data_IF_054576603827
#
_entry.id   IF_054576603827
#
_cell.length_a   1.000
_cell.length_b   1.000
_cell.length_c   1.000
_cell.angle_alpha   90.00
_cell.angle_beta   90.00
_cell.angle_gamma   90.00
#
_symmetry.space_group_name_H-M   'P 1'
#
loop_
_entity.id
_entity.type
_entity.pdbx_description
1 polymer ?
#
# COMPACT_ATOMS: atom_id res chain seq x y z
N UNK A 1 30.43 2.30 -8.56
CA UNK A 1 29.36 2.03 -7.95
C UNK A 1 28.56 0.71 -9.30
N UNK A 2 28.37 -0.47 -9.46
CA UNK A 2 28.01 -1.57 -9.64
C UNK A 2 27.48 -1.78 -8.97
N UNK A 3 26.00 -1.63 -9.37
CA UNK A 3 24.83 -2.39 -8.45
C UNK A 3 24.31 -3.81 -9.12
N UNK A 4 24.17 -3.44 -10.08
CA UNK A 4 23.49 -4.98 -11.15
C UNK A 4 24.32 -5.59 -12.41
N UNK A 5 25.72 -5.21 -12.22
CA UNK A 5 26.43 -5.54 -13.65
C UNK A 5 26.56 -6.99 -13.19
N UNK A 6 25.98 -7.57 -12.21
CA UNK A 6 26.48 -9.28 -12.01
C UNK A 6 25.30 -9.99 -12.27
N UNK A 7 24.39 -9.57 -12.52
CA UNK A 7 22.64 -10.46 -13.02
C UNK A 7 23.19 -10.17 -14.64
N UNK A 8 23.78 -11.45 -14.40
CA UNK A 8 23.91 -11.78 -16.46
C UNK A 8 22.44 -12.84 -16.44
N UNK A 9 22.05 -13.38 -15.72
CA UNK A 9 20.87 -14.05 -15.52
C UNK A 9 19.62 -13.57 -16.08
N UNK A 10 18.93 -12.08 -16.35
CA UNK A 10 17.92 -11.70 -16.17
C UNK A 10 17.02 -12.34 -15.68
N UNK A 11 17.17 -13.46 -15.02
CA UNK A 11 16.03 -14.38 -13.95
C UNK A 11 16.18 -14.27 -12.88
N UNK A 12 15.09 -14.96 -11.99
CA UNK A 12 14.99 -14.78 -10.26
C UNK A 12 16.17 -16.34 -10.42
N UNK A 13 16.96 -16.65 -8.94
CA UNK A 13 17.35 -18.22 -8.86
C UNK A 13 16.09 -19.63 -7.95
N UNK A 14 15.13 -18.70 -7.79
CA UNK A 14 14.22 -19.48 -7.63
C UNK A 14 12.44 -18.85 -7.53
N UNK A 15 11.50 -19.39 -7.57
CA UNK A 15 9.71 -19.30 -7.62
C UNK A 15 9.47 -18.65 -5.99
N UNK A 16 8.26 -17.97 -6.57
CA UNK A 16 7.51 -17.29 -5.17
C UNK A 16 6.93 -18.25 -3.93
N UNK A 17 6.70 -19.46 -4.81
CA UNK A 17 6.21 -20.76 -4.15
C UNK A 17 5.37 -21.18 -2.11
N UNK A 18 6.44 -20.06 -1.87
CA UNK A 18 6.81 -19.93 -0.36
C UNK A 18 5.67 -19.07 0.43
N UNK A 19 5.81 -18.08 -0.55
CA UNK A 19 4.62 -16.91 -0.41
C UNK A 19 3.34 -16.79 -1.01
N UNK A 20 3.14 -18.20 -2.04
CA UNK A 20 1.79 -18.00 -2.90
C UNK A 20 0.66 -18.34 -1.65
N UNK A 21 0.52 -19.34 -0.54
CA UNK A 21 -0.39 -19.59 -0.09
C UNK A 21 -0.90 -18.31 0.69
N UNK A 22 -0.07 -17.54 1.09
CA UNK A 22 -0.55 -16.23 2.11
C UNK A 22 -0.75 -15.78 0.96
N UNK A 23 -0.70 -15.18 -0.21
CA UNK A 23 -1.06 -14.01 -1.22
C UNK A 23 -2.15 -14.69 -1.63
N UNK A 24 -2.57 -16.20 -2.04
CA UNK A 24 -4.14 -16.52 -2.36
C UNK A 24 -4.75 -16.21 -1.28
N UNK A 25 -4.54 -16.22 -0.01
CA UNK A 25 -5.40 -16.31 0.49
C UNK A 25 -6.01 -14.82 0.81
N UNK A 26 -5.25 -13.64 0.95
CA UNK A 26 -5.22 -12.34 0.62
C UNK A 26 -6.20 -11.88 -0.50
N UNK A 27 -5.72 -12.76 -1.61
CA UNK A 27 -6.85 -12.42 -2.94
C UNK A 27 -7.87 -13.32 -2.59
N UNK A 28 -8.09 -13.92 -2.32
CA UNK A 28 -9.54 -14.97 -1.61
C UNK A 28 -10.81 -14.25 -0.52
N UNK A 29 -9.88 -13.08 0.08
CA UNK A 29 -10.81 -12.82 0.88
C UNK A 29 -10.99 -11.59 0.27
N UNK A 30 -10.18 -10.87 -0.75
CA UNK A 30 -10.38 -9.16 -0.67
C UNK A 30 -12.00 -9.42 -1.78
N UNK A 31 -11.99 -10.31 -2.39
CA UNK A 31 -12.75 -11.12 -3.75
C UNK A 31 -14.32 -11.25 -3.05
N UNK A 32 -14.28 -11.36 -1.55
CA UNK A 32 -15.39 -11.06 -1.07
C UNK A 32 -16.37 -10.43 -0.66
N UNK A 33 -17.53 -10.24 -0.59
CA UNK A 33 -18.77 -8.57 -0.36
C UNK A 33 -18.05 -7.73 0.98
N UNK A 34 -17.75 -7.04 1.75
CA UNK A 34 -17.75 -6.71 2.94
C UNK A 34 -16.11 -6.79 3.03
N UNK A 35 -15.63 -6.60 1.78
CA UNK A 35 -13.90 -6.17 2.26
C UNK A 35 -13.50 -4.74 2.50
N UNK A 36 -14.49 -3.80 2.09
CA UNK A 36 -14.53 -2.63 2.34
C UNK A 36 -15.22 -2.39 3.93
N UNK A 37 -14.89 -2.21 4.63
CA UNK A 37 -16.22 -2.41 6.10
C UNK A 37 -16.09 -1.09 6.38
N UNK A 38 -14.78 -0.12 6.77
CA UNK A 38 -14.88 0.88 7.63
C UNK A 38 -14.95 2.12 6.48
N UNK A 39 -15.03 3.61 7.39
CA UNK A 39 -15.01 4.65 6.16
C UNK A 39 -13.84 4.92 6.28
N UNK A 40 -13.15 5.47 5.30
CA UNK A 40 -11.68 5.70 5.30
C UNK A 40 -11.44 6.72 5.93
N UNK A 41 -12.18 7.90 5.68
CA UNK A 41 -12.20 9.44 6.01
C UNK A 41 -11.89 8.87 7.67
N UNK A 42 -12.39 8.29 8.16
CA UNK A 42 -12.75 8.09 9.60
C UNK A 42 -11.70 7.17 10.29
N UNK A 43 -11.16 6.39 9.28
CA UNK A 43 -10.61 5.20 9.46
C UNK A 43 -9.15 5.33 9.19
N UNK A 44 -8.50 5.54 8.06
CA UNK A 44 -7.44 6.07 7.54
C UNK A 44 -6.66 7.58 7.85
N UNK A 45 -7.32 8.52 7.64
CA UNK A 45 -7.40 9.56 6.80
C UNK A 45 -6.72 10.41 8.49
N UNK A 46 -7.02 10.22 9.60
CA UNK A 46 -6.50 10.48 11.09
C UNK A 46 -4.62 10.53 10.66
N UNK A 47 -4.56 9.10 10.39
CA UNK A 47 -3.25 8.20 10.35
C UNK A 47 -2.17 8.93 9.52
N UNK A 48 -3.24 9.09 8.09
CA UNK A 48 -2.18 9.45 7.64
C UNK A 48 -1.94 10.74 7.20
N UNK A 49 -2.67 11.65 7.78
CA UNK A 49 -2.50 13.41 8.20
C UNK A 49 -1.45 13.01 9.15
N UNK A 50 -1.41 12.70 9.85
CA UNK A 50 -0.52 12.71 11.36
C UNK A 50 0.74 12.12 11.08
N UNK A 51 1.39 10.82 10.02
CA UNK A 51 2.14 10.61 9.68
C UNK A 51 3.09 11.55 8.61
N UNK A 52 2.29 12.14 7.73
CA UNK A 52 2.80 13.32 6.58
C UNK A 52 3.78 13.91 7.69
N UNK A 53 3.82 14.63 8.41
CA UNK A 53 4.68 15.28 9.12
C UNK A 53 5.21 16.69 8.33
N UNK A 54 6.34 16.82 8.81
CA UNK A 54 6.75 17.73 7.68
C UNK A 54 7.50 17.46 6.70
N UNK A 55 7.76 16.45 6.11
CA UNK A 55 7.93 15.74 4.75
C UNK A 55 7.18 15.79 3.74
N UNK A 56 6.17 15.58 3.96
CA UNK A 56 4.52 15.23 3.51
C UNK A 56 3.57 16.52 3.74
N UNK A 57 2.87 16.51 2.38
CA UNK A 57 1.24 17.51 2.55
C UNK A 57 0.46 16.72 1.98
N UNK A 58 -0.62 16.45 2.62
CA UNK A 58 -1.71 15.62 1.91
C UNK A 58 -2.67 17.11 1.41
N UNK A 59 -2.73 17.16 -0.14
CA UNK A 59 -3.58 17.97 -0.74
C UNK A 59 -4.62 17.14 -1.11
N UNK A 60 -4.70 16.76 -0.96
CA UNK A 60 -6.41 16.11 -1.44
C UNK A 60 -7.11 14.35 -1.07
N UNK A 61 -8.02 14.18 -0.58
CA UNK A 61 -8.78 12.52 -0.87
C UNK A 61 -9.70 12.99 -1.45
N UNK A 62 -10.09 11.27 -1.52
CA UNK A 62 -11.86 11.10 -2.39
C UNK A 62 -11.92 9.18 -2.23
N UNK A 63 -13.04 8.84 -1.53
CA UNK A 63 -13.11 7.66 -1.42
C UNK A 63 -14.07 7.91 -3.27
N UNK A 64 -13.45 6.47 -3.61
CA UNK A 64 -14.03 6.22 -5.67
C UNK A 64 -15.02 5.39 -5.05
N UNK A 65 -16.36 5.20 -6.43
CA UNK A 65 -17.30 4.38 -6.16
C UNK A 65 -16.62 2.72 -6.45
N UNK A 66 -15.61 2.59 -6.89
CA UNK A 66 -14.91 0.80 -7.02
C UNK A 66 -14.50 0.51 -5.20
N UNK A 67 -14.75 1.22 -4.13
CA UNK A 67 -13.93 1.22 -2.88
C UNK A 67 -12.91 1.75 -2.50
N UNK A 68 -11.98 2.07 -3.42
CA UNK A 68 -10.65 2.59 -3.54
C UNK A 68 -10.36 4.15 -2.88
N UNK A 69 -9.61 4.12 -1.56
CA UNK A 69 -9.80 5.59 -1.19
C UNK A 69 -8.50 6.06 -1.87
N UNK A 70 -9.01 7.19 -2.55
CA UNK A 70 -7.88 7.83 -3.19
C UNK A 70 -7.01 8.86 -2.31
N UNK A 71 -5.89 9.41 -2.17
CA UNK A 71 -5.10 10.08 -1.39
C UNK A 71 -3.97 10.88 -2.36
N UNK A 72 -3.97 12.38 -2.37
CA UNK A 72 -3.07 12.79 -2.97
C UNK A 72 -2.11 13.28 -2.05
N UNK A 73 -0.78 13.54 -2.06
CA UNK A 73 0.74 13.78 -1.20
C UNK A 73 1.22 14.21 -2.65
N UNK A 74 2.24 16.18 -1.48
CA UNK A 74 3.09 16.08 -2.44
C UNK A 74 4.31 15.88 -1.21
N UNK A 75 5.42 15.52 -1.94
CA UNK A 75 6.68 14.99 -1.12
C UNK A 75 7.79 16.71 -0.93
N UNK A 76 8.34 16.83 -0.45
CA UNK A 76 9.13 17.95 -0.25
C UNK A 76 10.36 17.47 -0.58
N UNK A 77 11.17 18.09 -1.05
CA UNK A 77 12.64 17.95 -1.95
C UNK A 77 12.87 16.75 -3.09
N UNK A 78 14.55 16.90 -3.27
CA UNK A 78 14.62 15.91 -4.58
C UNK A 78 14.30 14.75 -4.55
N UNK A 79 13.79 13.83 -4.47
CA UNK A 79 13.47 11.87 -4.22
C UNK A 79 13.24 11.77 -5.45
N UNK A 80 14.35 10.35 -6.01
CA UNK A 80 13.89 9.65 -7.05
C UNK A 80 13.85 8.44 -7.39
N UNK A 81 13.76 7.58 -8.14
CA UNK A 81 13.21 6.48 -8.26
C UNK A 81 13.04 5.57 -6.33
N UNK A 82 13.93 4.42 -6.28
CA UNK A 82 13.66 3.62 -5.37
C UNK A 82 13.61 4.70 -4.17
N UNK A 83 13.69 5.47 -4.02
CA UNK A 83 13.97 6.32 -2.82
C UNK A 83 12.02 6.75 -2.56
N UNK A 84 11.40 7.51 -3.52
CA UNK A 84 10.29 7.72 -3.46
C UNK A 84 9.31 6.50 -2.73
N UNK A 85 9.72 5.44 -3.51
CA UNK A 85 8.92 4.23 -2.95
C UNK A 85 9.15 3.49 -1.50
N UNK A 86 10.15 4.00 -1.31
CA UNK A 86 10.25 3.59 -0.17
C UNK A 86 9.77 4.46 1.39
N UNK A 87 10.24 5.81 0.80
CA UNK A 87 9.10 7.09 1.30
C UNK A 87 7.63 6.62 1.43
N UNK A 88 7.52 6.03 0.36
CA UNK A 88 5.61 5.88 0.60
C UNK A 88 5.36 4.99 0.99
N UNK A 89 6.44 3.63 1.35
CA UNK A 89 5.96 3.03 2.37
C UNK A 89 5.88 2.89 3.36
N UNK A 90 6.95 4.27 3.77
CA UNK A 90 6.92 4.48 5.27
C UNK A 90 5.94 5.43 5.49
N UNK A 91 5.27 6.48 4.72
CA UNK A 91 3.74 6.77 5.07
C UNK A 91 2.63 5.77 4.83
N UNK A 92 2.96 4.96 4.15
CA UNK A 92 1.65 3.79 4.08
C UNK A 92 1.59 2.67 5.28
N UNK A 93 2.64 2.58 5.87
CA UNK A 93 2.74 1.82 6.85
C UNK A 93 1.93 2.62 7.94
N UNK A 94 1.95 3.80 8.45
CA UNK A 94 0.92 4.19 9.16
C UNK A 94 -0.71 3.90 9.06
N UNK A 95 -1.23 3.12 8.32
CA UNK A 95 -2.35 2.57 7.80
C UNK A 95 -2.24 1.10 7.90
N UNK A 96 -1.07 0.40 8.18
CA UNK A 96 -1.10 -0.74 8.07
C UNK A 96 -1.75 -1.55 8.79
N UNK A 97 -2.39 -2.90 8.55
CA UNK A 97 -2.53 -3.72 9.57
C UNK A 97 -1.83 -4.59 9.32
N UNK A 98 -2.56 -6.16 9.87
CA UNK A 98 -2.05 -7.20 9.73
C UNK A 98 -1.25 -7.98 8.11
N UNK A 99 -2.48 -7.78 7.03
CA UNK A 99 -1.48 -7.85 5.63
C UNK A 99 -1.53 -6.20 5.26
N UNK A 100 -0.70 -6.06 4.44
CA UNK A 100 -0.55 -5.03 4.07
C UNK A 100 0.84 -5.05 2.90
N UNK A 101 -0.14 -5.32 1.93
CA UNK A 101 0.50 -5.18 -0.22
C UNK A 101 0.94 -3.60 -0.52
N UNK A 102 2.02 -3.60 -1.17
CA UNK A 102 1.95 -1.85 -1.86
C UNK A 102 2.66 -2.66 -2.92
N UNK A 103 1.91 -1.31 -4.01
CA UNK A 103 2.93 -1.45 -5.48
C UNK A 103 2.96 -0.70 -6.02
N UNK A 104 4.03 0.07 -7.12
CA UNK A 104 4.08 0.75 -7.83
C UNK A 104 3.47 0.79 -8.85
N UNK A 105 2.26 1.49 -9.36
CA UNK A 105 1.20 1.02 -10.59
C UNK A 105 2.00 1.94 -11.34
N UNK A 106 2.46 2.98 -11.41
CA UNK A 106 2.91 4.38 -12.29
C UNK A 106 3.92 4.94 -11.59
N UNK A 107 4.93 5.81 -12.69
CA UNK A 107 5.68 6.92 -11.62
C UNK A 107 4.38 7.62 -11.24
N UNK A 108 4.89 7.74 -9.59
CA UNK A 108 3.79 8.63 -8.44
C UNK A 108 2.48 8.49 -8.09
N UNK A 109 2.20 6.86 -8.08
CA UNK A 109 0.98 5.95 -8.45
C UNK A 109 1.20 5.10 -7.31
N UNK A 110 1.00 4.86 -6.32
CA UNK A 110 1.03 3.99 -5.26
C UNK A 110 0.09 3.22 -4.91
N UNK A 111 -0.33 1.85 -4.96
CA UNK A 111 -1.60 1.17 -4.58
C UNK A 111 -1.18 0.28 -3.28
N UNK A 112 -2.47 0.29 -2.48
CA UNK A 112 -2.06 -0.67 -1.16
C UNK A 112 -2.72 -1.30 -1.26
N UNK A 113 -3.27 -2.38 -0.34
CA UNK A 113 -4.22 -3.29 0.05
C UNK A 113 -3.70 -3.06 1.62
N UNK A 114 -4.53 -3.13 2.56
CA UNK A 114 -4.21 -3.74 4.07
C UNK A 114 -5.82 -3.87 4.77
N UNK A 115 -5.54 -4.36 5.63
CA UNK A 115 -6.79 -5.25 6.30
C UNK A 115 -6.11 -6.19 7.19
N UNK A 116 -7.29 -7.06 7.76
CA UNK A 116 -6.97 -8.21 8.06
C UNK A 116 -7.67 -9.86 7.98
N UNK A 117 -7.22 -11.21 7.94
CA UNK A 117 -7.60 -12.25 6.81
C UNK A 117 -8.48 -12.86 8.43
N UNK A 118 -9.10 -14.29 7.87
CA UNK A 118 -9.60 -14.74 8.75
C UNK A 118 -8.90 -15.56 10.16
N UNK A 119 -9.07 -15.12 11.49
CA UNK A 119 -8.49 -15.87 12.41
C UNK A 119 -6.82 -15.01 12.58
N UNK A 120 -6.81 -13.65 11.84
CA UNK A 120 -5.93 -12.58 12.30
C UNK A 120 -6.51 -12.28 13.67
N UNK A 121 -7.44 -11.91 13.80
CA UNK A 121 -7.81 -10.90 15.37
C UNK A 121 -9.20 -11.71 15.49
N UNK A 122 -10.43 -11.18 16.16
CA UNK A 122 -11.51 -11.48 16.42
C UNK A 122 -12.41 -11.23 15.76
N UNK A 123 -12.38 -10.03 14.40
CA UNK A 123 -13.55 -9.55 13.78
C UNK A 123 -12.99 -10.55 12.81
N UNK A 124 -14.25 -10.47 11.71
CA UNK A 124 -14.77 -11.11 10.44
C UNK A 124 -13.22 -10.31 9.23
N UNK A 125 -13.04 -11.00 7.98
CA UNK A 125 -12.04 -10.42 7.83
C UNK A 125 -12.39 -8.90 6.91
N UNK A 126 -11.41 -8.17 6.58
CA UNK A 126 -12.00 -6.93 6.15
C UNK A 126 -10.49 -5.93 6.18
N UNK A 127 -11.03 -4.84 4.89
CA UNK A 127 -9.84 -3.99 5.21
C UNK A 127 -9.60 -2.80 4.53
N UNK A 128 -9.36 -2.12 3.55
CA UNK A 128 -9.14 -0.78 2.57
C UNK A 128 -8.40 -1.33 1.36
N UNK A 129 -8.63 -0.69 0.47
CA UNK A 129 -7.76 -0.40 -1.17
C UNK A 129 -7.80 1.17 -0.80
N UNK A 130 -6.36 1.24 -1.17
CA UNK A 130 -5.81 2.83 -1.17
C UNK A 130 -4.80 3.25 -2.29
N UNK A 131 -4.91 4.52 -3.01
CA UNK A 131 -4.44 4.49 -4.17
C UNK A 131 -3.56 5.71 -3.61
N UNK A 132 -2.36 5.85 -3.55
CA UNK A 132 -1.99 7.15 -3.39
C UNK A 132 -1.20 7.58 -4.55
N UNK A 133 -1.29 9.23 -4.95
CA UNK A 133 -1.00 9.96 -5.70
C UNK A 133 0.51 10.57 -5.15
N UNK A 134 1.78 10.70 -6.03
CA UNK A 134 2.61 11.48 -5.09
C UNK A 134 2.86 12.41 -6.19
N UNK A 135 2.71 14.10 -6.36
CA UNK A 135 2.90 15.27 -6.81
C UNK A 135 4.34 16.10 -6.27
#
# INVERSE_FOLDING_TARGET
>A
MRRWDNDERFTGIADASAMEPQVSALLGVMARDGWVAEEPEAHLLPHLRRACGSEWLLTGERLLDDGVYEVTVSLAGDREGVHVQRDVIRLLSAIAETVFFVRQAAPGVFECVTGMLDGDTGFASHGHMVRLIVT
#
